data_IF_479242427007
#
_entry.id   IF_479242427007
#
_cell.length_a   1.000
_cell.length_b   1.000
_cell.length_c   1.000
_cell.angle_alpha   90.00
_cell.angle_beta   90.00
_cell.angle_gamma   90.00
#
_symmetry.space_group_name_H-M   'P 1'
#
loop_
_entity.id
_entity.type
_entity.pdbx_description
1 polymer ?
#
# COMPACT_ATOMS: atom_id res chain seq x y z
N UNK A 1 4.21 -2.77 -13.85
CA UNK A 1 2.96 -3.54 -13.22
C UNK A 1 2.24 -2.48 -13.24
N UNK A 2 1.05 -3.36 -13.00
CA UNK A 2 -0.44 -2.98 -13.49
C UNK A 2 -1.37 -3.03 -12.21
N UNK A 3 -1.96 -2.22 -11.75
CA UNK A 3 -2.68 -1.86 -10.50
C UNK A 3 -3.86 -0.81 -9.95
N UNK A 4 -4.78 -0.68 -9.80
CA UNK A 4 -5.74 0.63 -9.36
C UNK A 4 -5.17 1.98 -9.78
N UNK A 5 -5.88 3.10 -10.45
CA UNK A 5 -5.31 4.65 -9.87
C UNK A 5 -6.27 4.69 -8.80
N UNK A 6 -5.44 6.10 -7.83
CA UNK A 6 -6.89 6.46 -7.07
C UNK A 6 -8.44 6.34 -7.22
N UNK A 7 -8.98 6.03 -6.43
CA UNK A 7 -8.95 6.16 -5.09
C UNK A 7 -7.85 4.99 -4.30
N UNK A 8 -7.31 3.96 -4.86
CA UNK A 8 -6.81 2.62 -4.40
C UNK A 8 -5.34 3.28 -4.40
N UNK A 9 -4.71 2.91 -3.29
CA UNK A 9 -3.39 3.78 -3.20
C UNK A 9 -1.88 3.03 -3.62
N UNK A 10 -2.28 2.18 -4.99
CA UNK A 10 -1.45 1.31 -5.30
C UNK A 10 -0.11 1.78 -5.79
N UNK A 11 -0.25 3.29 -6.36
CA UNK A 11 1.37 3.58 -6.52
C UNK A 11 2.26 3.66 -5.13
N UNK A 12 1.64 3.83 -4.14
CA UNK A 12 2.48 2.93 -2.86
C UNK A 12 3.65 1.84 -2.82
N UNK A 13 2.53 0.81 -3.43
CA UNK A 13 3.59 -0.50 -3.88
C UNK A 13 4.33 0.01 -5.17
N UNK A 14 3.71 0.56 -6.23
CA UNK A 14 4.76 0.81 -7.00
C UNK A 14 6.14 1.79 -6.54
N UNK A 15 5.99 2.46 -5.86
CA UNK A 15 7.17 3.13 -5.26
C UNK A 15 8.00 2.43 -4.46
N UNK A 16 7.42 1.55 -3.60
CA UNK A 16 8.38 0.42 -2.69
C UNK A 16 8.88 -0.38 -3.40
N UNK A 17 8.64 -0.91 -4.43
CA UNK A 17 9.45 -2.10 -5.79
C UNK A 17 10.36 -1.10 -6.51
N UNK A 18 10.09 0.18 -7.09
CA UNK A 18 10.51 1.08 -7.69
C UNK A 18 11.97 1.27 -6.84
N UNK A 19 12.02 1.85 -5.92
CA UNK A 19 13.48 1.93 -4.42
C UNK A 19 13.88 0.63 -3.94
N UNK A 20 13.34 -0.51 -4.05
CA UNK A 20 14.13 -1.94 -3.86
C UNK A 20 15.06 -2.38 -5.40
N UNK A 21 13.81 -2.20 -6.66
CA UNK A 21 14.80 -2.72 -7.69
C UNK A 21 15.91 -1.66 -7.83
N UNK A 22 16.00 0.08 -7.73
CA UNK A 22 17.35 0.08 -7.65
C UNK A 22 18.35 0.21 -6.86
N UNK A 23 17.73 -0.20 -4.85
CA UNK A 23 19.40 -1.07 -4.61
C UNK A 23 19.90 -2.62 -5.13
N UNK A 24 18.73 -3.24 -6.11
CA UNK A 24 19.56 -3.99 -6.71
C UNK A 24 20.67 -4.12 -7.84
N UNK A 25 20.11 -2.77 -8.89
CA UNK A 25 20.61 -2.06 -9.36
C UNK A 25 21.57 -1.71 -8.90
N UNK A 26 22.05 -0.79 -7.96
CA UNK A 26 22.92 0.09 -7.91
C UNK A 26 24.23 -0.93 -6.60
N UNK A 27 24.60 -2.06 -6.74
CA UNK A 27 25.42 -2.69 -6.69
C UNK A 27 25.64 -3.28 -5.10
N UNK A 28 24.50 -3.74 -4.54
CA UNK A 28 24.61 -4.23 -3.60
C UNK A 28 24.50 -5.99 -3.18
N UNK A 29 23.59 -5.97 -4.56
CA UNK A 29 22.30 -7.24 -4.36
C UNK A 29 23.15 -7.78 -5.54
N UNK A 30 23.65 -8.55 -6.42
CA UNK A 30 24.04 -8.37 -7.95
C UNK A 30 23.11 -9.80 -8.21
N UNK A 31 22.73 -9.79 -9.94
CA UNK A 31 21.29 -10.29 -10.71
C UNK A 31 21.58 -12.39 -10.33
N UNK A 32 23.03 -12.43 -9.50
CA UNK A 32 22.89 -13.94 -9.14
C UNK A 32 22.94 -13.82 -7.25
N UNK A 33 22.12 -13.26 -6.71
CA UNK A 33 22.28 -13.39 -5.70
C UNK A 33 21.07 -14.29 -5.07
N UNK A 34 21.95 -15.25 -4.15
CA UNK A 34 21.04 -16.29 -3.93
C UNK A 34 19.92 -15.53 -3.05
N UNK A 35 18.87 -16.25 -3.09
CA UNK A 35 16.98 -15.91 -2.23
C UNK A 35 17.85 -16.03 -1.05
N UNK A 36 18.36 -17.06 -0.88
CA UNK A 36 18.82 -17.48 0.91
C UNK A 36 20.10 -16.70 1.94
N UNK A 37 20.65 -15.64 1.04
CA UNK A 37 21.30 -15.10 1.22
C UNK A 37 20.22 -13.81 1.66
N UNK A 38 19.79 -13.01 0.76
CA UNK A 38 18.41 -12.00 0.96
C UNK A 38 17.49 -12.13 1.90
N UNK A 39 17.08 -13.59 2.56
CA UNK A 39 16.28 -14.11 3.77
C UNK A 39 17.15 -13.93 4.96
N UNK A 40 18.37 -14.17 5.01
CA UNK A 40 19.06 -13.78 6.26
C UNK A 40 19.67 -12.70 6.31
N UNK A 41 19.77 -11.98 5.09
CA UNK A 41 20.20 -10.27 5.27
C UNK A 41 19.84 -9.35 6.32
N UNK A 42 19.96 -8.62 7.43
CA UNK A 42 19.16 -7.75 8.36
C UNK A 42 19.60 -6.23 7.58
N UNK A 43 20.20 -5.69 6.54
CA UNK A 43 20.34 -4.95 6.07
C UNK A 43 19.20 -4.79 4.81
N UNK A 44 18.91 -6.36 4.00
CA UNK A 44 17.86 -6.08 3.03
C UNK A 44 16.59 -5.51 3.93
N UNK A 45 16.00 -6.29 5.20
CA UNK A 45 15.08 -6.07 5.84
C UNK A 45 14.74 -4.60 6.45
N UNK A 46 15.94 -3.58 6.65
CA UNK A 46 15.94 -2.98 6.97
C UNK A 46 16.16 -1.82 5.85
N UNK A 47 16.27 -1.66 4.17
CA UNK A 47 16.20 -0.79 3.44
C UNK A 47 14.97 -1.11 3.01
N UNK A 48 14.47 -2.40 3.14
CA UNK A 48 12.99 -2.68 3.25
C UNK A 48 11.63 -2.09 3.69
N UNK A 49 11.75 -2.07 4.66
CA UNK A 49 10.97 -1.51 6.02
C UNK A 49 11.28 0.25 6.22
N UNK A 50 12.32 0.25 5.50
CA UNK A 50 12.58 1.57 5.20
C UNK A 50 11.96 2.45 4.00
N UNK A 51 11.99 1.65 2.99
CA UNK A 51 10.98 1.77 1.55
C UNK A 51 9.75 1.86 1.91
N UNK A 52 8.88 1.23 2.75
CA UNK A 52 7.55 0.96 3.33
C UNK A 52 7.41 2.40 4.03
N UNK A 53 8.19 2.80 4.64
CA UNK A 53 7.51 3.97 5.80
C UNK A 53 7.80 4.91 4.93
N UNK A 54 8.78 5.31 3.92
CA UNK A 54 8.74 6.38 2.87
C UNK A 54 7.53 6.43 1.71
N UNK A 55 6.97 4.85 1.33
CA UNK A 55 5.67 5.26 0.86
C UNK A 55 4.78 5.21 1.36
N UNK A 56 4.47 4.69 2.32
CA UNK A 56 3.23 4.89 3.57
C UNK A 56 2.95 5.89 3.90
N UNK A 57 4.00 6.87 4.37
CA UNK A 57 3.77 8.56 4.23
C UNK A 57 2.91 9.55 3.65
N UNK A 58 3.43 8.95 2.38
CA UNK A 58 2.18 9.14 1.25
C UNK A 58 1.22 9.46 1.10
N UNK A 59 0.80 8.12 1.41
CA UNK A 59 -0.42 7.05 1.38
C UNK A 59 -1.85 7.58 2.24
N UNK A 60 -1.27 8.81 3.23
CA UNK A 60 -1.89 9.26 3.79
C UNK A 60 -2.48 10.69 3.00
N UNK A 61 -2.15 11.37 2.11
CA UNK A 61 -2.18 12.49 1.29
C UNK A 61 -2.62 11.73 0.33
N UNK A 62 -2.98 10.38 -0.16
CA UNK A 62 -3.86 9.85 -1.30
C UNK A 62 -5.83 10.40 -1.02
N UNK A 63 -6.52 9.77 -2.00
CA UNK A 63 -7.80 10.27 -1.25
C UNK A 63 -8.42 9.93 -2.89
N UNK A 64 -9.89 10.49 -3.25
CA UNK A 64 -10.66 10.12 -4.54
C UNK A 64 -10.35 10.93 -5.17
N UNK A 65 -9.20 10.72 -6.51
CA UNK A 65 -9.23 11.98 -7.65
C UNK A 65 -9.99 12.58 -7.79
N UNK A 66 -11.78 12.53 -7.96
CA UNK A 66 -12.63 13.29 -7.97
C UNK A 66 -12.75 14.73 -6.81
N UNK A 67 -12.39 14.27 -5.45
CA UNK A 67 -12.36 15.24 -4.54
C UNK A 67 -11.19 15.75 -4.41
N UNK A 68 -10.13 15.11 -4.26
CA UNK A 68 -8.78 15.24 -4.09
C UNK A 68 -7.72 15.56 -4.98
N UNK A 69 -7.51 16.61 -6.08
CA UNK A 69 -7.27 16.61 -7.20
C UNK A 69 -5.80 16.33 -7.48
N UNK A 70 -4.97 17.06 -6.00
CA UNK A 70 -3.83 16.11 -5.59
C UNK A 70 -3.13 14.83 -5.22
N UNK A 71 -4.33 14.31 -5.11
CA UNK A 71 -4.00 12.49 -4.87
C UNK A 71 -3.40 12.27 -6.39
N UNK A 72 -3.90 12.25 -7.71
CA UNK A 72 -3.95 11.83 -8.60
C UNK A 72 -2.20 12.41 -8.81
N UNK A 73 -1.75 13.13 -9.02
CA UNK A 73 -0.64 13.76 -9.08
C UNK A 73 0.40 13.47 -8.58
N UNK A 74 -0.01 13.14 -7.16
CA UNK A 74 0.86 12.79 -6.08
C UNK A 74 1.31 11.18 -6.87
N UNK A 75 0.06 10.22 -7.08
CA UNK A 75 0.21 9.07 -7.72
C UNK A 75 1.00 9.27 -8.79
N UNK A 76 0.85 10.16 -9.62
CA UNK A 76 1.79 10.17 -10.60
C UNK A 76 3.06 10.60 -10.62
N UNK A 77 3.53 11.49 -10.21
CA UNK A 77 4.53 12.10 -9.15
C UNK A 77 5.31 10.88 -8.81
N UNK A 78 4.43 10.41 -8.01
CA UNK A 78 5.39 8.40 -7.10
C UNK A 78 6.23 7.51 -8.01
N UNK A 79 5.26 7.78 -9.07
CA UNK A 79 5.25 6.58 -10.47
C UNK A 79 7.00 7.25 -11.24
N UNK A 80 7.09 8.36 -10.60
CA UNK A 80 8.20 8.85 -11.89
C UNK A 80 9.85 8.04 -11.28
N UNK A 81 11.01 8.47 -12.27
CA UNK A 81 12.18 7.79 -11.30
C UNK A 81 12.56 9.24 -11.10
N UNK A 82 12.55 10.24 -11.30
CA UNK A 82 12.87 11.41 -10.22
C UNK A 82 12.52 11.47 -8.73
N UNK A 83 11.43 11.37 -8.52
CA UNK A 83 10.77 11.22 -7.22
C UNK A 83 11.36 10.09 -6.51
N UNK A 84 11.67 8.98 -7.18
CA UNK A 84 11.77 7.74 -6.86
C UNK A 84 14.30 7.56 -6.39
N UNK A 85 14.66 8.38 -7.10
CA UNK A 85 15.92 8.88 -6.70
C UNK A 85 15.62 9.90 -5.59
N UNK A 86 14.92 10.47 -5.26
CA UNK A 86 14.64 12.07 -4.58
C UNK A 86 14.30 10.95 -3.26
N UNK A 87 13.54 10.04 -3.30
CA UNK A 87 13.07 9.39 -2.07
C UNK A 87 14.39 8.34 -1.54
N UNK A 88 15.28 7.94 -2.82
CA UNK A 88 16.38 6.87 -2.17
C UNK A 88 17.82 7.62 -1.34
N UNK A 89 18.04 8.86 -2.00
CA UNK A 89 18.89 9.57 -1.32
C UNK A 89 18.85 10.32 -0.27
N UNK A 90 17.41 10.15 0.48
CA UNK A 90 17.42 10.10 1.90
C UNK A 90 17.07 8.84 2.66
N UNK A 91 17.25 7.90 2.22
CA UNK A 91 17.11 6.32 2.74
C UNK A 91 18.52 6.26 3.41
N UNK A 92 18.56 6.06 5.32
CA UNK A 92 19.51 5.57 5.84
C UNK A 92 19.85 4.47 6.37
N UNK A 93 21.19 3.97 6.45
CA UNK A 93 21.41 2.70 7.40
C UNK A 93 20.92 2.68 8.99
N UNK A 94 20.07 3.85 9.47
CA UNK A 94 19.66 3.69 10.97
C UNK A 94 17.99 4.40 10.67
N UNK A 95 17.25 3.27 11.34
CA UNK A 95 15.97 3.88 11.35
C UNK A 95 15.77 5.53 11.68
N UNK A 96 14.80 6.31 11.17
CA UNK A 96 14.48 7.67 11.51
C UNK A 96 13.41 7.83 12.67
N UNK A 97 13.25 9.01 13.19
CA UNK A 97 11.68 9.17 13.93
C UNK A 97 10.48 9.32 12.80
N UNK A 98 9.22 9.35 13.04
CA UNK A 98 8.30 9.30 12.03
C UNK A 98 8.18 10.45 11.64
N UNK A 99 8.54 12.07 12.20
CA UNK A 99 8.52 13.16 11.20
C UNK A 99 9.48 13.43 10.39
N UNK A 100 10.61 12.39 10.08
CA UNK A 100 11.64 12.69 9.02
C UNK A 100 10.93 11.71 7.76
N UNK A 101 10.11 11.16 7.99
CA UNK A 101 9.11 10.76 6.45
C UNK A 101 7.94 11.09 6.14
N UNK A 102 7.32 12.35 6.48
CA UNK A 102 6.66 13.08 6.70
C UNK A 102 5.03 13.04 7.66
N UNK A 103 5.47 12.35 8.65
CA UNK A 103 4.66 12.50 9.83
C UNK A 103 2.89 11.46 9.44
N UNK A 104 3.69 10.28 9.60
CA UNK A 104 2.41 9.02 9.44
C UNK A 104 1.56 9.39 10.50
N UNK A 105 0.42 9.11 10.58
CA UNK A 105 -0.64 9.41 11.55
C UNK A 105 -1.07 7.70 11.96
N UNK A 106 -1.31 7.28 13.03
CA UNK A 106 -1.31 5.49 13.39
C UNK A 106 -2.36 5.11 12.26
N UNK A 107 -2.19 3.78 11.89
CA UNK A 107 -3.00 3.31 10.91
C UNK A 107 -3.09 1.84 12.03
N UNK A 108 -4.43 1.94 11.60
CA UNK A 108 -5.15 0.64 12.50
C UNK A 108 -5.35 -0.57 12.01
N UNK A 109 -5.19 -1.79 12.59
CA UNK A 109 -5.17 -3.40 12.41
C UNK A 109 -6.50 -3.29 11.11
N UNK A 110 -5.75 -4.06 9.99
CA UNK A 110 -7.01 -4.16 9.44
C UNK A 110 -7.24 -5.76 8.83
N UNK A 111 -8.58 -6.22 8.44
CA UNK A 111 -9.02 -7.61 8.25
C UNK A 111 -10.29 -7.58 7.25
N UNK A 112 -10.31 -8.59 6.65
CA UNK A 112 -11.66 -9.31 6.57
C UNK A 112 -11.31 -9.21 4.52
N UNK A 113 -10.63 -8.35 3.89
CA UNK A 113 -10.28 -8.94 2.36
C UNK A 113 -9.69 -10.26 1.69
N UNK A 114 -10.62 -10.77 0.89
CA UNK A 114 -10.44 -11.53 -0.15
C UNK A 114 -9.71 -11.42 -1.22
N UNK A 115 -8.82 -12.31 -2.11
CA UNK A 115 -8.52 -11.94 -3.21
C UNK A 115 -8.16 -13.31 -3.84
N UNK A 116 -8.70 -13.21 -5.04
CA UNK A 116 -8.86 -14.38 -5.67
C UNK A 116 -7.87 -14.16 -7.60
N UNK A 117 -7.05 -14.91 -8.09
CA UNK A 117 -6.78 -14.81 -9.14
C UNK A 117 -6.91 -16.38 -9.64
N UNK A 118 -7.13 -16.20 -11.41
CA UNK A 118 -7.44 -17.61 -12.01
C UNK A 118 -6.88 -16.54 -13.66
N UNK A 119 -6.65 -17.78 -13.77
CA UNK A 119 -5.97 -18.21 -15.46
C UNK A 119 -6.88 -19.30 -16.17
N UNK A 120 -6.70 -19.24 -17.43
CA UNK A 120 -7.53 -19.90 -18.49
C UNK A 120 -6.66 -20.54 -19.42
N UNK A 121 -6.94 -21.41 -20.29
CA UNK A 121 -6.23 -22.24 -21.73
C UNK A 121 -6.26 -21.40 -22.29
N UNK A 122 -6.55 -20.36 -22.31
CA UNK A 122 -6.74 -19.29 -23.31
C UNK A 122 -5.75 -18.35 -23.37
N UNK A 123 -5.41 -18.55 -22.48
CA UNK A 123 -4.27 -16.78 -21.86
C UNK A 123 -5.52 -15.78 -21.31
N UNK A 124 -6.00 -16.24 -20.52
CA UNK A 124 -7.20 -14.99 -20.17
C UNK A 124 -6.45 -15.38 -18.35
N UNK A 125 -6.05 -13.52 -17.94
CA UNK A 125 -6.14 -13.98 -16.52
C UNK A 125 -6.63 -13.10 -16.16
N UNK A 126 -7.57 -13.17 -14.24
CA UNK A 126 -8.30 -12.13 -13.69
C UNK A 126 -7.47 -12.45 -12.47
N UNK A 127 -7.67 -11.08 -11.78
CA UNK A 127 -6.82 -10.81 -10.41
C UNK A 127 -8.26 -10.25 -9.78
N UNK A 128 -8.59 -10.37 -9.09
CA UNK A 128 -10.09 -9.38 -8.15
C UNK A 128 -9.66 -9.61 -6.72
N UNK A 129 -9.65 -8.27 -5.97
CA UNK A 129 -9.87 -8.38 -4.61
C UNK A 129 -10.93 -7.40 -4.26
N UNK A 130 -11.70 -7.97 -3.25
CA UNK A 130 -13.06 -7.82 -2.93
C UNK A 130 -12.77 -8.21 -1.00
N UNK A 131 -13.53 -7.01 -0.62
CA UNK A 131 -13.76 -6.94 0.67
C UNK A 131 -15.25 -6.09 0.93
N UNK A 132 -15.72 -6.48 2.29
CA UNK A 132 -16.76 -5.86 2.92
C UNK A 132 -16.70 -5.11 4.30
N UNK A 133 -14.91 -5.17 3.85
CA UNK A 133 -14.44 -3.88 4.66
C UNK A 133 -14.71 -4.38 6.48
N UNK A 134 -14.28 -3.82 7.83
CA UNK A 134 -14.62 -4.46 8.95
C UNK A 134 -15.54 -5.14 9.84
N UNK A 135 -15.03 -5.69 10.63
CA UNK A 135 -15.70 -5.35 12.14
C UNK A 135 -14.43 -6.98 12.81
N UNK A 136 -14.33 -6.28 13.62
CA UNK A 136 -12.62 -6.88 14.53
C UNK A 136 -12.91 -8.31 15.20
N UNK A 137 -13.70 -8.66 15.24
CA UNK A 137 -14.45 -10.28 16.09
C UNK A 137 -15.02 -10.74 14.85
N UNK A 138 -15.80 -10.22 13.64
CA UNK A 138 -16.90 -11.02 12.87
C UNK A 138 -16.62 -11.18 11.74
N UNK A 139 -16.20 -10.32 10.97
CA UNK A 139 -15.41 -9.84 9.63
C UNK A 139 -16.63 -9.62 8.59
N UNK A 140 -18.10 -9.76 9.17
CA UNK A 140 -19.21 -9.36 8.45
C UNK A 140 -19.57 -7.61 8.20
N UNK A 141 -18.51 -6.99 8.03
CA UNK A 141 -19.02 -5.38 7.03
C UNK A 141 -19.31 -5.11 8.36
N UNK A 142 -20.35 -3.99 8.30
CA UNK A 142 -21.40 -3.29 8.77
C UNK A 142 -22.35 -4.14 9.97
N UNK A 143 -22.39 -5.34 10.33
CA UNK A 143 -22.96 -6.15 10.69
C UNK A 143 -24.56 -5.94 10.59
N UNK A 144 -25.03 -5.00 9.04
CA UNK A 144 -26.36 -5.50 8.80
C UNK A 144 -26.98 -6.24 7.93
N UNK A 145 -27.81 -7.00 7.85
CA UNK A 145 -27.84 -7.69 6.72
C UNK A 145 -29.55 -7.45 6.55
N UNK A 146 -29.54 -7.37 4.91
CA UNK A 146 -31.18 -7.32 4.48
C UNK A 146 -32.11 -8.95 4.88
N UNK A 147 -32.97 -8.48 5.82
CA UNK A 147 -33.71 -9.28 6.28
C UNK A 147 -34.77 -10.27 4.98
N UNK A 148 -34.69 -9.46 3.40
CA UNK A 148 -35.55 -10.09 1.99
C UNK A 148 -34.53 -10.54 1.67
N UNK A 149 -33.41 -10.54 1.65
CA UNK A 149 -32.20 -10.52 0.41
C UNK A 149 -31.27 -11.50 1.22
N UNK A 150 -30.46 -11.25 2.54
CA UNK A 150 -29.95 -12.00 3.18
C UNK A 150 -28.37 -11.65 2.68
N UNK A 151 -28.40 -10.54 2.33
CA UNK A 151 -26.88 -10.00 1.79
C UNK A 151 -26.68 -8.90 3.13
N UNK A 152 -25.11 -9.01 3.01
CA UNK A 152 -24.43 -8.36 4.17
C UNK A 152 -23.75 -6.91 3.75
N UNK A 153 -23.78 -5.99 4.44
CA UNK A 153 -23.69 -4.89 3.79
C UNK A 153 -22.19 -4.48 4.62
N UNK A 154 -21.51 -3.69 3.82
CA UNK A 154 -20.30 -3.56 3.68
C UNK A 154 -19.85 -2.09 4.76
N UNK A 155 -18.95 -1.72 5.16
CA UNK A 155 -18.93 -0.96 6.18
C UNK A 155 -17.57 0.05 5.49
N UNK A 156 -17.62 0.15 4.24
CA UNK A 156 -16.13 0.68 3.57
C UNK A 156 -15.70 2.59 4.09
N UNK A 157 -17.66 2.63 4.12
CA UNK A 157 -17.30 4.47 4.67
C UNK A 157 -16.74 4.31 6.23
N UNK A 158 -16.12 3.55 6.32
CA UNK A 158 -15.13 3.73 7.85
C UNK A 158 -13.46 3.90 7.08
N UNK A 159 -13.35 3.94 5.90
CA UNK A 159 -11.94 4.31 5.43
C UNK A 159 -11.79 6.07 5.51
N UNK A 160 -12.86 6.46 5.38
CA UNK A 160 -12.65 7.94 5.46
C UNK A 160 -12.50 9.09 6.86
N UNK A 161 -11.29 9.65 6.30
CA UNK A 161 -10.81 10.72 7.51
C UNK A 161 -12.02 10.94 8.30
N UNK A 162 -11.86 10.97 10.27
CA UNK A 162 -13.13 11.78 10.77
C UNK A 162 -12.20 12.27 11.62
N UNK A 163 -12.21 13.78 11.98
CA UNK A 163 -11.32 14.77 13.04
C UNK A 163 -11.47 14.09 14.20
N UNK A 164 -10.27 14.23 14.71
CA UNK A 164 -9.86 13.55 15.90
C UNK A 164 -9.63 12.15 16.36
N UNK A 165 -10.20 11.22 15.50
CA UNK A 165 -10.32 9.63 15.52
C UNK A 165 -9.07 9.22 14.74
N UNK A 166 -8.39 8.29 15.37
CA UNK A 166 -7.61 7.47 14.44
C UNK A 166 -8.31 6.32 13.62
N UNK A 167 -8.33 6.23 12.27
CA UNK A 167 -9.07 5.22 12.12
C UNK A 167 -7.92 4.41 11.03
N UNK A 168 -7.97 3.47 10.10
CA UNK A 168 -7.54 2.99 9.02
C UNK A 168 -7.48 4.40 8.03
N UNK A 169 -6.99 5.32 8.03
CA UNK A 169 -7.23 6.29 6.63
C UNK A 169 -6.89 6.05 5.27
N UNK A 170 -7.87 5.30 4.76
CA UNK A 170 -7.70 4.90 3.18
C UNK A 170 -8.12 5.80 1.94
N UNK A 171 -9.32 6.81 2.55
CA UNK A 171 -10.32 7.87 1.69
C UNK A 171 -9.95 9.34 2.50
#
# INVERSE_FOLDING_TARGET
MCGPPPPSSFAVTQLIISLMARWFLCQFYGPKTNKDVLKHDPLFYHRFIEAQKFAYAQRTLMGDEAYVKEAKKLAENMTTKEYTSWVFSRMRNRAQATEYYGGMQGQMDDHGTSHVAALDSNGNGVSSTTTVNRWQVLLFGAVVQSVKLGVVFNDEMDDFSTPGIIISCYI
#
